data_IF_189043641807
#
_entry.id   IF_189043641807
#
_cell.length_a   1.000
_cell.length_b   1.000
_cell.length_c   1.000
_cell.angle_alpha   90.00
_cell.angle_beta   90.00
_cell.angle_gamma   90.00
#
_symmetry.space_group_name_H-M   'P 1'
#
loop_
_entity.id
_entity.type
_entity.pdbx_description
1 polymer ?
#
# COMPACT_ATOMS: atom_id res chain seq x y z
N UNK A 1 -108.83 15.32 28.62
CA UNK A 1 -107.92 15.45 27.52
C UNK A 1 -106.91 16.58 27.29
N UNK A 2 -106.59 17.16 28.46
CA UNK A 2 -105.72 18.07 28.64
C UNK A 2 -104.37 17.40 28.78
N UNK A 3 -103.82 16.74 29.75
CA UNK A 3 -102.57 15.83 29.83
C UNK A 3 -101.68 15.60 28.55
N UNK A 4 -102.12 14.48 27.49
CA UNK A 4 -101.78 14.68 26.15
C UNK A 4 -101.24 15.94 25.72
N UNK A 5 -101.48 16.98 25.84
CA UNK A 5 -101.13 18.13 25.31
C UNK A 5 -99.91 18.89 25.59
N UNK A 6 -100.05 18.81 26.79
CA UNK A 6 -98.96 19.83 27.81
C UNK A 6 -97.31 18.34 27.43
N UNK A 7 -97.38 17.26 27.76
CA UNK A 7 -96.48 16.24 27.42
C UNK A 7 -96.01 15.83 26.10
N UNK A 8 -96.84 16.56 25.47
CA UNK A 8 -96.47 16.66 23.68
C UNK A 8 -94.92 18.17 23.55
N UNK A 9 -95.79 19.20 24.39
CA UNK A 9 -95.18 20.76 24.20
C UNK A 9 -93.60 20.12 25.14
N UNK A 10 -93.54 19.81 26.25
CA UNK A 10 -92.62 19.40 26.34
C UNK A 10 -91.59 19.08 26.08
N UNK A 11 -91.77 17.83 25.26
CA UNK A 11 -91.25 16.26 24.23
C UNK A 11 -91.00 17.43 23.29
N UNK A 12 -91.56 18.50 22.59
CA UNK A 12 -91.02 19.25 21.16
C UNK A 12 -90.04 19.63 21.46
N UNK A 13 -90.04 20.58 23.16
CA UNK A 13 -88.86 21.66 23.35
C UNK A 13 -87.65 20.66 23.64
N UNK A 14 -87.92 19.27 24.44
CA UNK A 14 -87.05 17.98 24.34
C UNK A 14 -85.83 17.90 22.69
N UNK A 15 -86.58 17.88 22.11
CA UNK A 15 -86.60 17.51 20.61
C UNK A 15 -85.59 18.46 19.77
N UNK A 16 -85.61 19.55 19.98
CA UNK A 16 -85.18 20.73 19.81
C UNK A 16 -84.18 21.11 20.98
N UNK A 17 -84.08 20.88 21.75
CA UNK A 17 -82.87 20.80 22.42
C UNK A 17 -81.87 19.85 21.78
N UNK A 18 -82.48 18.84 21.65
CA UNK A 18 -81.43 17.82 21.40
C UNK A 18 -80.93 17.56 19.75
N UNK A 19 -81.73 18.53 18.91
CA UNK A 19 -81.56 18.65 17.48
C UNK A 19 -80.50 19.94 17.60
N UNK A 20 -80.42 20.86 18.37
CA UNK A 20 -79.31 22.03 18.47
C UNK A 20 -78.16 20.97 19.26
N UNK A 21 -78.01 20.38 19.97
CA UNK A 21 -76.79 19.56 20.73
C UNK A 21 -75.99 18.74 19.50
N UNK A 22 -76.98 17.97 18.64
CA UNK A 22 -76.30 17.17 17.44
C UNK A 22 -75.89 17.53 16.69
N UNK A 23 -76.36 19.36 16.41
CA UNK A 23 -76.27 19.70 15.44
C UNK A 23 -74.60 20.63 15.57
N UNK A 24 -74.80 21.09 16.79
CA UNK A 24 -73.17 21.04 17.38
C UNK A 24 -72.21 20.20 17.36
N UNK A 25 -72.22 19.14 18.04
CA UNK A 25 -71.27 18.35 18.43
C UNK A 25 -71.37 17.27 16.48
N UNK A 26 -71.94 17.30 15.91
CA UNK A 26 -71.76 16.67 14.31
C UNK A 26 -70.52 17.05 14.26
N UNK A 27 -70.18 18.62 13.81
CA UNK A 27 -68.93 19.41 13.43
C UNK A 27 -67.83 18.84 14.26
N UNK A 28 -67.78 19.16 15.63
CA UNK A 28 -66.70 18.84 16.50
C UNK A 28 -66.40 17.59 16.03
N UNK A 29 -67.41 16.25 16.42
CA UNK A 29 -66.65 15.15 16.25
C UNK A 29 -66.18 14.99 14.73
N UNK A 30 -66.71 14.94 13.39
CA UNK A 30 -66.00 15.55 12.41
C UNK A 30 -64.45 16.07 12.46
N UNK A 31 -64.45 16.87 13.38
CA UNK A 31 -63.01 17.45 13.35
C UNK A 31 -62.31 16.71 14.42
N UNK A 32 -62.37 16.00 15.34
CA UNK A 32 -61.88 15.05 16.05
C UNK A 32 -61.58 13.75 15.15
N UNK A 33 -62.10 13.26 14.67
CA UNK A 33 -61.92 12.02 14.23
C UNK A 33 -61.22 12.38 12.51
N UNK A 34 -61.10 13.81 11.91
CA UNK A 34 -60.01 13.75 11.24
C UNK A 34 -58.74 14.36 11.91
N UNK A 35 -58.52 14.67 12.75
CA UNK A 35 -57.40 14.96 13.70
C UNK A 35 -56.80 13.44 13.69
N UNK A 36 -57.82 12.33 14.42
CA UNK A 36 -57.33 11.28 15.00
C UNK A 36 -56.76 10.08 13.85
N UNK A 37 -57.60 10.65 12.29
CA UNK A 37 -56.93 9.86 11.09
C UNK A 37 -55.37 10.34 10.59
N UNK A 38 -55.20 11.46 10.84
CA UNK A 38 -54.06 12.25 10.95
C UNK A 38 -52.76 11.97 11.46
N UNK A 39 -53.07 11.43 12.72
CA UNK A 39 -52.55 11.31 13.80
C UNK A 39 -52.02 9.82 14.05
N UNK A 40 -52.84 8.99 13.38
CA UNK A 40 -52.99 7.67 12.75
C UNK A 40 -51.99 7.48 11.71
N UNK A 41 -52.37 7.90 10.90
CA UNK A 41 -50.80 7.93 9.39
C UNK A 41 -49.78 8.65 9.96
N UNK A 42 -49.51 9.59 10.55
CA UNK A 42 -48.33 10.03 11.50
C UNK A 42 -47.63 9.09 11.95
N UNK A 43 -48.66 8.24 12.85
CA UNK A 43 -47.57 7.32 13.82
C UNK A 43 -47.61 5.95 12.91
N UNK A 44 -48.02 5.95 12.13
CA UNK A 44 -47.71 4.79 10.78
C UNK A 44 -46.86 4.54 10.19
N UNK A 45 -46.54 6.27 9.74
CA UNK A 45 -45.20 6.78 8.82
C UNK A 45 -43.98 6.43 9.80
N UNK A 46 -44.04 7.14 11.10
CA UNK A 46 -43.00 7.02 11.76
C UNK A 46 -42.99 5.46 11.96
N UNK A 47 -42.98 4.64 12.63
CA UNK A 47 -43.21 3.55 12.57
C UNK A 47 -42.46 2.62 11.36
N UNK A 48 -43.05 3.03 10.51
CA UNK A 48 -42.68 2.41 9.13
C UNK A 48 -41.06 2.99 9.10
N UNK A 49 -40.52 4.76 8.99
CA UNK A 49 -39.28 4.88 8.99
C UNK A 49 -38.52 4.35 9.92
N UNK A 50 -38.77 4.24 10.85
CA UNK A 50 -38.19 3.42 12.36
C UNK A 50 -37.74 2.17 11.55
N UNK A 51 -38.21 1.42 11.28
CA UNK A 51 -38.44 -0.26 10.90
C UNK A 51 -37.15 0.16 9.72
N UNK A 52 -37.32 1.19 8.54
CA UNK A 52 -36.24 1.17 7.22
C UNK A 52 -34.83 1.53 7.86
N UNK A 53 -34.98 2.84 8.94
CA UNK A 53 -33.76 2.63 9.34
C UNK A 53 -33.26 1.62 10.40
N UNK A 54 -33.86 0.84 11.12
CA UNK A 54 -33.17 -0.15 11.81
C UNK A 54 -33.02 -1.53 10.72
N UNK A 55 -33.16 -1.50 9.44
CA UNK A 55 -32.98 -2.89 8.54
C UNK A 55 -31.89 -2.06 8.23
N UNK A 56 -31.71 -0.66 7.68
CA UNK A 56 -30.71 0.11 7.09
C UNK A 56 -29.16 -0.31 8.50
N UNK A 57 -29.54 0.19 9.22
CA UNK A 57 -28.89 -0.11 10.64
C UNK A 57 -27.91 -1.36 10.88
N UNK A 58 -28.60 -2.32 10.76
CA UNK A 58 -28.28 -3.57 10.51
C UNK A 58 -27.49 -4.28 9.37
N UNK A 59 -27.79 -3.89 8.34
CA UNK A 59 -26.92 -4.29 7.16
C UNK A 59 -25.96 -3.32 7.16
N UNK A 60 -25.86 -2.22 7.67
CA UNK A 60 -24.00 -1.31 8.21
C UNK A 60 -22.96 -2.37 9.04
N UNK A 61 -24.23 -2.70 10.23
CA UNK A 61 -23.46 -3.20 10.78
C UNK A 61 -22.74 -4.89 10.52
N UNK A 62 -23.57 -5.26 9.61
CA UNK A 62 -23.16 -6.66 9.13
C UNK A 62 -22.07 -6.72 8.27
N UNK A 63 -21.85 -5.39 7.11
CA UNK A 63 -20.97 -5.15 6.62
C UNK A 63 -19.70 -3.96 6.94
N UNK A 64 -20.02 -4.04 8.20
CA UNK A 64 -18.91 -3.36 8.89
C UNK A 64 -18.08 -5.00 9.72
N UNK A 65 -18.78 -6.19 10.27
CA UNK A 65 -18.04 -7.28 10.78
C UNK A 65 -17.70 -7.76 9.55
N UNK A 66 -18.19 -7.90 8.39
CA UNK A 66 -17.39 -8.96 6.95
C UNK A 66 -16.17 -8.29 6.94
N UNK A 67 -16.23 -6.71 7.06
CA UNK A 67 -14.88 -6.11 6.95
C UNK A 67 -13.79 -5.88 7.69
N UNK A 68 -14.22 -5.76 9.02
CA UNK A 68 -13.18 -6.76 10.31
C UNK A 68 -12.78 -7.54 9.72
N UNK A 69 -13.47 -8.96 9.68
CA UNK A 69 -13.28 -10.15 9.80
C UNK A 69 -12.01 -9.99 8.50
N UNK A 70 -12.64 -9.48 7.21
CA UNK A 70 -11.28 -9.52 6.07
C UNK A 70 -10.33 -8.89 6.07
N UNK A 71 -10.14 -7.90 6.72
CA UNK A 71 -8.88 -7.19 7.85
C UNK A 71 -8.18 -8.07 8.23
N UNK A 72 -8.71 -8.30 9.35
CA UNK A 72 -8.47 -9.81 10.33
C UNK A 72 -7.02 -10.74 9.38
N UNK A 73 -8.17 -11.15 8.66
CA UNK A 73 -7.41 -12.30 7.89
C UNK A 73 -6.09 -11.55 6.73
N UNK A 74 -6.90 -10.59 6.56
CA UNK A 74 -5.18 -9.87 5.81
C UNK A 74 -4.17 -8.91 6.74
N UNK A 75 -4.25 -8.49 7.95
CA UNK A 75 -3.33 -8.77 8.66
C UNK A 75 -2.57 -9.69 9.66
N UNK A 76 -3.19 -10.88 9.80
CA UNK A 76 -2.64 -12.14 9.67
C UNK A 76 -1.80 -12.92 8.54
N UNK A 77 -2.15 -13.24 7.05
CA UNK A 77 -1.61 -12.83 5.92
C UNK A 77 -0.79 -12.06 6.30
N UNK A 78 0.13 -10.91 6.41
CA UNK A 78 0.76 -9.73 6.81
C UNK A 78 1.68 -10.46 7.80
N UNK A 79 1.10 -10.76 9.14
CA UNK A 79 2.14 -11.12 10.08
C UNK A 79 2.87 -12.24 9.88
N UNK A 80 2.25 -13.15 9.46
CA UNK A 80 2.88 -14.68 8.79
C UNK A 80 4.22 -14.02 7.92
N UNK A 81 3.64 -13.17 6.73
CA UNK A 81 4.91 -12.35 6.39
C UNK A 81 6.32 -11.48 6.78
N UNK A 82 5.79 -10.55 7.94
CA UNK A 82 6.76 -9.78 9.11
C UNK A 82 7.50 -10.82 9.83
N UNK A 83 7.21 -11.77 9.84
CA UNK A 83 8.19 -12.47 10.49
C UNK A 83 9.72 -13.50 9.64
N UNK A 84 8.86 -13.14 8.09
CA UNK A 84 10.17 -13.46 7.45
C UNK A 84 11.30 -12.73 7.03
N UNK A 85 12.89 -13.36 7.56
CA UNK A 85 13.88 -12.54 7.56
C UNK A 85 14.72 -13.07 6.57
N UNK A 86 15.56 -12.74 6.15
CA UNK A 86 16.65 -13.34 6.12
C UNK A 86 17.49 -13.75 6.97
N UNK A 87 17.93 -15.12 6.41
CA UNK A 87 18.51 -16.08 7.17
C UNK A 87 19.82 -15.63 7.27
N UNK A 88 20.78 -14.88 6.74
CA UNK A 88 21.58 -14.18 6.31
C UNK A 88 21.72 -12.71 4.89
N UNK A 89 22.67 -11.85 5.35
CA UNK A 89 22.65 -10.87 4.41
C UNK A 89 24.05 -10.41 4.27
N UNK A 90 24.98 -10.93 3.75
CA UNK A 90 26.11 -10.19 2.89
C UNK A 90 26.95 -9.52 2.22
N UNK A 91 27.76 -8.61 2.02
CA UNK A 91 28.52 -7.85 1.09
C UNK A 91 29.12 -8.29 0.40
N UNK A 92 29.84 -8.90 -0.95
CA UNK A 92 30.59 -9.97 -1.27
C UNK A 92 31.81 -8.64 -1.93
N UNK A 93 33.10 -9.21 -1.79
CA UNK A 93 34.10 -7.94 -2.69
C UNK A 93 34.14 -9.13 -3.81
N UNK A 94 34.31 -8.17 -5.27
CA UNK A 94 34.25 -8.49 -6.49
C UNK A 94 34.90 -10.02 -6.72
N UNK A 95 36.09 -10.56 -6.00
CA UNK A 95 36.72 -12.13 -6.30
C UNK A 95 36.08 -12.83 -4.82
N UNK A 96 35.38 -12.53 -4.16
CA UNK A 96 34.51 -13.82 -3.58
C UNK A 96 33.04 -14.18 -4.48
N UNK A 97 32.50 -12.39 -4.84
CA UNK A 97 31.52 -12.97 -5.70
C UNK A 97 31.36 -14.01 -7.03
N UNK A 98 32.91 -13.92 -7.55
CA UNK A 98 33.03 -14.66 -8.92
C UNK A 98 33.18 -15.67 -7.76
N UNK A 99 34.18 -16.31 -6.77
CA UNK A 99 34.16 -17.59 -6.67
C UNK A 99 33.12 -18.30 -5.77
N UNK A 100 31.98 -17.43 -4.83
CA UNK A 100 30.47 -17.59 -4.96
C UNK A 100 29.96 -18.10 -6.01
N UNK A 101 29.37 -17.23 -7.26
CA UNK A 101 29.07 -17.74 -8.58
C UNK A 101 29.36 -18.94 -8.97
N UNK A 102 30.85 -19.37 -9.10
CA UNK A 102 31.23 -20.35 -9.46
C UNK A 102 30.77 -21.74 -9.02
N UNK A 103 30.74 -21.60 -7.52
CA UNK A 103 29.82 -22.38 -6.88
C UNK A 103 28.58 -22.80 -6.89
N UNK A 104 27.63 -21.61 -7.13
CA UNK A 104 26.27 -21.74 -7.35
C UNK A 104 26.05 -22.33 -8.92
N UNK A 105 26.97 -22.10 -9.55
CA UNK A 105 26.79 -22.41 -10.89
C UNK A 105 27.32 -24.31 -10.89
N UNK A 106 28.09 -24.45 -10.19
CA UNK A 106 28.36 -25.77 -9.64
C UNK A 106 27.28 -26.91 -9.41
N UNK A 107 26.40 -26.23 -8.33
CA UNK A 107 25.06 -27.27 -8.15
C UNK A 107 24.38 -27.64 -9.24
N UNK A 108 24.45 -29.18 -9.15
CA UNK A 108 23.88 -29.63 -10.04
C UNK A 108 22.68 -30.49 -10.02
N UNK A 109 21.50 -30.27 -10.20
CA UNK A 109 20.38 -31.29 -9.99
C UNK A 109 19.72 -32.47 -11.06
N UNK A 110 19.45 -33.83 -10.38
CA UNK A 110 19.44 -34.79 -11.12
C UNK A 110 18.21 -34.75 -12.04
N UNK A 111 17.25 -33.54 -11.93
CA UNK A 111 16.30 -33.12 -12.80
C UNK A 111 16.27 -31.66 -12.80
N UNK A 112 15.62 -31.10 -14.12
CA UNK A 112 15.36 -29.78 -14.39
C UNK A 112 14.39 -29.60 -13.83
N UNK A 113 15.32 -28.81 -12.07
CA UNK A 113 13.97 -28.12 -11.45
C UNK A 113 15.12 -26.45 -10.23
N UNK A 114 16.27 -26.47 -11.11
CA UNK A 114 16.81 -25.45 -10.52
C UNK A 114 16.50 -23.98 -11.46
N UNK A 115 16.09 -23.37 -10.61
CA UNK A 115 15.54 -21.97 -11.51
C UNK A 115 16.35 -20.89 -11.31
N UNK A 116 16.52 -20.21 -12.23
CA UNK A 116 17.33 -18.70 -12.22
C UNK A 116 16.57 -17.79 -12.52
N UNK A 117 16.60 -16.47 -11.97
CA UNK A 117 15.48 -15.42 -12.65
C UNK A 117 16.48 -14.27 -12.54
N UNK A 118 16.69 -13.26 -13.66
CA UNK A 118 17.27 -12.19 -13.49
C UNK A 118 15.99 -10.66 -13.59
N UNK A 119 15.78 -10.13 -12.94
CA UNK A 119 15.21 -8.96 -13.01
C UNK A 119 16.15 -7.55 -12.75
N UNK A 120 15.57 -6.54 -13.70
CA UNK A 120 16.07 -5.56 -14.40
C UNK A 120 15.43 -4.19 -13.00
N UNK A 121 16.33 -3.54 -12.62
CA UNK A 121 15.69 -2.35 -11.56
C UNK A 121 14.15 -2.44 -11.42
N UNK A 122 13.60 -2.24 -10.69
CA UNK A 122 11.85 -1.45 -10.70
C UNK A 122 11.20 -2.80 -11.82
N UNK A 123 11.80 -4.16 -12.02
CA UNK A 123 10.90 -5.04 -12.77
C UNK A 123 10.21 -6.35 -11.70
N UNK A 124 9.78 -6.71 -12.17
CA UNK A 124 8.65 -7.80 -10.95
C UNK A 124 8.49 -8.98 -12.19
N UNK A 125 7.88 -10.34 -11.67
CA UNK A 125 7.90 -11.80 -12.26
C UNK A 125 6.80 -11.35 -13.20
N UNK A 126 5.88 -10.75 -12.49
CA UNK A 126 4.78 -10.57 -13.84
C UNK A 126 5.23 -9.70 -14.64
N UNK A 127 6.26 -9.32 -15.17
CA UNK A 127 6.68 -8.79 -16.13
C UNK A 127 7.44 -9.93 -17.01
N UNK A 128 7.66 -10.92 -16.88
CA UNK A 128 8.76 -12.10 -17.58
C UNK A 128 7.87 -12.53 -18.49
N UNK A 129 7.66 -12.74 -19.50
CA UNK A 129 7.10 -13.78 -20.40
C UNK A 129 7.18 -14.86 -20.32
N UNK A 130 6.17 -15.63 -20.51
CA UNK A 130 5.80 -16.89 -20.02
C UNK A 130 6.56 -17.70 -19.01
N UNK A 131 6.65 -16.84 -17.99
CA UNK A 131 6.69 -16.82 -15.84
C UNK A 131 5.72 -17.50 -15.98
N UNK A 132 5.56 -19.15 -15.26
CA UNK A 132 4.42 -19.99 -14.99
C UNK A 132 5.53 -20.60 -13.97
N UNK A 133 6.30 -20.41 -13.28
CA UNK A 133 6.88 -21.31 -11.86
C UNK A 133 6.09 -20.36 -10.65
N UNK A 134 5.79 -21.81 -9.82
CA UNK A 134 4.84 -20.86 -8.58
C UNK A 134 6.30 -20.76 -7.93
N UNK A 135 6.10 -19.90 -7.08
CA UNK A 135 7.48 -19.45 -6.35
C UNK A 135 6.47 -19.34 -4.38
N UNK A 136 7.26 -19.58 -3.65
CA UNK A 136 6.88 -19.64 -2.27
C UNK A 136 6.50 -18.59 -2.75
N UNK A 137 5.45 -18.51 -1.21
CA UNK A 137 4.78 -16.93 -1.15
C UNK A 137 5.87 -16.00 -0.37
N UNK A 138 6.59 -16.89 0.33
CA UNK A 138 7.61 -16.28 1.28
C UNK A 138 8.70 -15.44 0.38
N UNK A 139 8.89 -15.93 -1.03
CA UNK A 139 10.46 -15.41 -1.58
C UNK A 139 9.88 -14.29 -2.15
N UNK A 140 8.25 -14.04 -2.66
CA UNK A 140 7.62 -13.30 -3.29
C UNK A 140 7.53 -11.99 -2.75
N UNK A 141 7.19 -12.24 -1.24
CA UNK A 141 7.55 -11.17 -0.49
C UNK A 141 8.84 -10.92 0.30
N UNK A 142 9.83 -11.36 0.47
CA UNK A 142 11.37 -11.18 0.92
C UNK A 142 11.68 -10.48 -0.84
N UNK A 143 11.18 -10.15 -1.47
CA UNK A 143 12.10 -9.68 -2.72
C UNK A 143 11.25 -8.33 -2.97
N UNK A 144 10.06 -8.14 -2.51
CA UNK A 144 9.14 -6.61 -2.49
C UNK A 144 10.13 -6.15 -1.21
N UNK A 145 10.27 -6.19 -0.52
CA UNK A 145 10.94 -5.72 0.92
C UNK A 145 11.86 -5.11 0.16
N UNK A 146 13.21 -5.72 -0.93
CA UNK A 146 14.62 -5.45 -1.20
C UNK A 146 14.61 -4.16 -2.43
N UNK A 147 14.86 -3.04 -2.13
CA UNK A 147 14.88 -1.90 -2.97
C UNK A 147 16.47 -2.34 -4.02
N UNK A 148 16.41 -2.15 -5.02
CA UNK A 148 18.04 -2.96 -5.46
C UNK A 148 17.92 -1.75 -6.50
N UNK A 149 18.83 -0.53 -6.78
CA UNK A 149 18.71 0.17 -8.21
C UNK A 149 19.63 -0.86 -9.48
N UNK A 150 19.79 -1.49 -9.27
CA UNK A 150 20.82 -2.12 -9.89
C UNK A 150 19.80 -3.79 -10.64
N UNK A 151 18.91 -3.69 -9.96
CA UNK A 151 18.21 -5.18 -9.88
C UNK A 151 18.46 -6.53 -8.98
N UNK A 152 17.69 -7.33 -9.35
CA UNK A 152 17.97 -8.45 -8.66
C UNK A 152 18.17 -10.13 -9.34
N UNK A 153 18.75 -10.87 -8.62
CA UNK A 153 18.86 -12.09 -9.42
C UNK A 153 18.71 -13.35 -8.21
N UNK A 154 17.58 -14.09 -8.70
CA UNK A 154 16.94 -15.47 -7.71
C UNK A 154 17.45 -16.56 -8.34
N UNK A 155 18.25 -17.62 -7.43
CA UNK A 155 18.83 -18.76 -7.79
C UNK A 155 17.29 -19.77 -6.83
N UNK A 156 16.78 -20.50 -7.30
CA UNK A 156 15.89 -20.94 -6.68
C UNK A 156 15.38 -22.62 -7.23
N UNK A 157 15.71 -23.77 -5.98
CA UNK A 157 15.42 -24.97 -6.56
C UNK A 157 14.24 -25.29 -5.89
N UNK A 158 13.47 -25.71 -6.93
CA UNK A 158 11.58 -26.30 -6.99
C UNK A 158 11.38 -27.15 -6.17
N UNK A 159 12.13 -28.72 -6.21
CA UNK A 159 11.65 -29.50 -5.60
C UNK A 159 12.38 -29.99 -4.29
N UNK A 160 13.54 -29.23 -3.85
CA UNK A 160 13.53 -29.37 -2.49
C UNK A 160 13.37 -28.77 -2.09
N UNK A 161 12.50 -28.68 -0.71
CA UNK A 161 12.01 -27.06 0.03
C UNK A 161 13.29 -26.90 1.36
N UNK A 162 13.67 -25.70 0.71
CA UNK A 162 15.04 -25.00 1.64
C UNK A 162 16.15 -25.00 1.30
N UNK A 163 16.33 -26.17 -0.13
CA UNK A 163 17.96 -26.31 0.16
C UNK A 163 18.82 -25.34 -0.76
N UNK A 164 18.42 -24.66 -1.58
CA UNK A 164 18.90 -23.53 -2.53
C UNK A 164 17.80 -22.48 -2.70
N UNK A 165 18.53 -21.24 -1.91
CA UNK A 165 17.44 -20.40 -1.75
C UNK A 165 18.26 -18.96 -1.77
N UNK A 166 18.63 -17.97 -2.87
CA UNK A 166 20.04 -17.46 -2.90
C UNK A 166 19.30 -15.81 -3.46
N UNK A 167 19.44 -14.87 -2.77
CA UNK A 167 19.01 -13.79 -3.28
C UNK A 167 20.32 -12.91 -4.13
N UNK A 168 20.23 -12.26 -5.03
CA UNK A 168 21.71 -11.10 -5.21
C UNK A 168 21.43 -10.06 -5.55
N UNK A 169 21.90 -8.68 -5.23
CA UNK A 169 21.49 -7.65 -5.67
C UNK A 169 23.49 -7.09 -6.46
N UNK A 170 23.52 -7.24 -7.89
CA UNK A 170 24.58 -7.24 -8.06
C UNK A 170 24.93 -5.54 -7.82
N UNK A 171 26.16 -5.17 -7.67
CA UNK A 171 26.44 -3.84 -7.78
C UNK A 171 26.34 -2.81 -9.34
N UNK A 172 25.76 -3.54 -10.51
CA UNK A 172 26.22 -2.98 -11.87
C UNK A 172 24.08 -3.45 -12.61
N UNK A 173 23.57 -2.75 -13.20
CA UNK A 173 22.50 -2.78 -13.50
C UNK A 173 22.26 -3.97 -14.24
N UNK A 174 21.48 -4.80 -14.12
CA UNK A 174 20.72 -5.93 -15.02
C UNK A 174 20.59 -5.19 -16.27
N UNK A 175 21.14 -5.94 -17.51
CA UNK A 175 20.14 -5.13 -18.40
C UNK A 175 18.71 -5.54 -19.50
N UNK A 176 19.16 -7.20 -19.19
CA UNK A 176 17.94 -7.48 -19.68
C UNK A 176 17.18 -8.79 -18.15
N UNK A 177 15.52 -8.34 -18.35
CA UNK A 177 15.16 -9.56 -17.21
C UNK A 177 14.61 -11.25 -18.49
N UNK A 178 14.48 -11.94 -17.22
CA UNK A 178 14.23 -13.44 -17.96
C UNK A 178 14.79 -14.57 -16.83
N UNK A 179 13.63 -15.51 -17.28
CA UNK A 179 13.89 -16.89 -16.73
C UNK A 179 14.46 -17.77 -17.17
N UNK A 180 15.00 -19.25 -16.28
CA UNK A 180 15.05 -20.34 -17.21
C UNK A 180 15.35 -21.11 -16.03
N UNK A 181 14.41 -22.64 -16.37
CA UNK A 181 14.52 -23.80 -15.52
C UNK A 181 15.45 -25.00 -16.49
N UNK A 182 16.75 -25.09 -15.63
CA UNK A 182 17.53 -25.84 -16.06
C UNK A 182 18.02 -27.06 -14.98
N UNK A 183 19.13 -27.63 -15.09
CA UNK A 183 20.09 -28.70 -14.77
C UNK A 183 20.64 -28.34 -13.14
N UNK A 184 21.35 -27.32 -13.93
CA UNK A 184 22.56 -26.24 -13.30
C UNK A 184 21.85 -24.37 -13.16
N UNK A 185 22.14 -23.85 -12.15
CA UNK A 185 22.10 -22.48 -12.52
C UNK A 185 22.62 -21.47 -13.39
N UNK A 186 22.01 -20.74 -13.80
CA UNK A 186 22.33 -19.57 -14.44
C UNK A 186 23.28 -18.38 -14.45
N UNK A 187 24.53 -18.87 -14.10
CA UNK A 187 25.12 -17.95 -13.30
C UNK A 187 26.48 -17.21 -13.83
N UNK A 188 26.34 -17.96 -14.76
CA UNK A 188 27.61 -17.43 -16.27
C UNK A 188 27.00 -15.69 -16.60
N UNK A 189 25.58 -15.26 -16.48
CA UNK A 189 25.31 -14.01 -16.57
C UNK A 189 25.92 -12.97 -16.13
N UNK A 190 25.66 -13.37 -14.57
CA UNK A 190 26.25 -12.46 -13.32
C UNK A 190 27.14 -12.40 -13.18
N UNK A 191 28.18 -13.45 -13.38
CA UNK A 191 30.03 -13.63 -13.48
C UNK A 191 30.32 -12.83 -14.77
N UNK A 192 29.84 -12.69 -16.35
CA UNK A 192 30.10 -11.87 -17.51
C UNK A 192 29.81 -10.28 -16.56
N UNK A 193 28.50 -10.22 -16.04
CA UNK A 193 28.47 -8.77 -15.30
C UNK A 193 29.75 -7.85 -14.73
N UNK A 194 30.12 -9.32 -13.82
CA UNK A 194 31.59 -8.76 -12.62
C UNK A 194 32.85 -8.72 -13.37
N UNK A 195 32.61 -9.16 -14.46
CA UNK A 195 34.06 -9.41 -14.94
C UNK A 195 34.06 -8.12 -15.97
N UNK A 196 32.85 -7.94 -16.94
CA UNK A 196 33.25 -6.52 -17.74
C UNK A 196 33.66 -5.38 -17.18
N UNK A 197 34.30 -4.74 -18.44
CA UNK A 197 35.16 -3.38 -18.15
C UNK A 197 34.18 -2.69 -17.98
N UNK A 198 33.77 -2.37 -16.83
CA UNK A 198 32.34 -1.38 -16.01
C UNK A 198 33.26 0.10 -16.37
N UNK A 199 32.53 1.08 -16.75
CA UNK A 199 33.36 2.66 -16.48
C UNK A 199 32.15 3.35 -15.34
N UNK A 200 33.06 3.57 -14.85
CA UNK A 200 32.11 4.16 -13.92
C UNK A 200 32.69 5.94 -13.62
N UNK A 201 32.02 6.73 -13.23
CA UNK A 201 32.32 7.92 -12.93
C UNK A 201 32.26 8.13 -11.30
N UNK A 202 33.77 8.95 -10.65
CA UNK A 202 33.61 8.91 -9.70
C UNK A 202 33.35 10.26 -9.65
N UNK A 203 32.73 10.82 -8.44
CA UNK A 203 32.56 12.26 -7.76
C UNK A 203 33.08 12.60 -6.35
N UNK A 204 34.19 13.22 -6.01
CA UNK A 204 34.68 13.39 -4.86
C UNK A 204 33.84 15.01 -4.54
N UNK A 205 32.92 15.30 -3.90
CA UNK A 205 32.80 16.85 -3.84
C UNK A 205 33.35 17.08 -3.16
N UNK A 206 33.94 18.32 -2.38
CA UNK A 206 34.67 19.14 -1.38
C UNK A 206 34.48 20.19 -1.63
N UNK A 207 34.05 20.91 -0.17
CA UNK A 207 33.42 22.37 -0.98
C UNK A 207 34.84 23.23 -1.36
N UNK A 208 36.25 23.14 -1.45
CA UNK A 208 37.14 24.16 -1.90
C UNK A 208 37.86 23.39 -3.31
N UNK A 209 37.84 21.61 -3.67
CA UNK A 209 38.14 21.23 -4.46
C UNK A 209 37.23 19.80 -4.62
N UNK A 210 36.59 19.80 -6.00
CA UNK A 210 35.61 18.63 -6.13
C UNK A 210 36.35 18.09 -7.78
N UNK A 211 36.68 16.72 -7.25
CA UNK A 211 37.26 15.62 -8.23
C UNK A 211 36.48 14.89 -8.71
N UNK A 212 36.49 14.76 -10.10
CA UNK A 212 35.02 13.75 -11.50
C UNK A 212 36.54 13.20 -11.97
N UNK A 213 36.44 11.73 -11.47
CA UNK A 213 36.89 10.97 -12.32
C UNK A 213 36.48 9.76 -13.37
N UNK A 214 36.32 9.42 -14.69
CA UNK A 214 35.98 8.40 -15.16
C UNK A 214 36.96 7.59 -15.24
N UNK A 215 36.36 6.29 -14.49
CA UNK A 215 37.71 5.53 -14.18
C UNK A 215 36.87 4.02 -15.00
N UNK A 216 37.87 2.85 -15.13
CA UNK A 216 37.78 1.63 -15.55
C UNK A 216 38.05 0.90 -14.16
N UNK A 217 38.14 -0.29 -14.77
CA UNK A 217 39.02 -1.65 -13.86
C UNK A 217 40.30 -1.94 -13.78
N UNK A 218 40.74 -0.54 -14.81
CA UNK A 218 42.53 -0.97 -15.18
C UNK A 218 43.04 0.24 -14.79
N UNK A 219 42.52 1.33 -14.86
CA UNK A 219 42.53 3.09 -14.81
C UNK A 219 41.87 3.97 -14.87
N UNK A 220 42.34 4.66 -14.51
CA UNK A 220 41.04 6.64 -14.69
C UNK A 220 41.49 6.41 -16.23
N UNK A 221 40.45 6.57 -16.89
CA UNK A 221 40.39 7.02 -18.17
C UNK A 221 40.43 8.60 -18.69
N UNK A 222 40.11 9.54 -17.42
CA UNK A 222 40.20 10.50 -17.58
C UNK A 222 39.81 11.35 -16.24
N UNK A 223 40.02 12.73 -16.01
CA UNK A 223 39.39 13.34 -14.75
C UNK A 223 39.56 14.83 -15.11
N UNK A 224 38.92 15.06 -14.06
CA UNK A 224 38.67 16.67 -14.04
C UNK A 224 38.70 17.25 -12.33
N UNK A 225 39.25 18.65 -12.02
CA UNK A 225 39.27 19.00 -10.74
C UNK A 225 39.10 20.28 -11.05
N UNK A 226 37.73 20.57 -10.09
CA UNK A 226 36.94 21.76 -9.60
C UNK A 226 37.19 22.39 -9.00
N UNK A 227 37.96 23.75 -9.21
CA UNK A 227 38.46 24.26 -7.48
C UNK A 227 37.59 25.26 -7.51
N UNK A 228 36.84 25.23 -5.98
CA UNK A 228 35.85 26.53 -6.02
C UNK A 228 36.39 27.55 -4.64
N UNK A 229 35.92 28.65 -4.90
CA UNK A 229 36.77 29.61 -4.35
C UNK A 229 36.06 29.81 -2.30
N UNK A 230 35.58 29.26 -2.64
CA UNK A 230 34.66 28.62 -1.15
C UNK A 230 35.40 28.82 0.01
N UNK A 231 35.49 29.82 1.03
CA UNK A 231 36.35 30.33 2.05
C UNK A 231 36.11 29.11 2.98
N UNK A 232 37.32 28.96 4.29
CA UNK A 232 36.70 27.51 5.06
C UNK A 232 36.11 28.50 6.29
N UNK A 233 35.64 27.00 7.24
CA UNK A 233 34.74 27.70 8.14
C UNK A 233 35.25 28.30 9.08
N UNK A 234 35.47 29.79 9.40
CA UNK A 234 35.97 30.59 10.58
C UNK A 234 35.55 30.22 12.15
N UNK A 235 36.38 29.64 12.64
CA UNK A 235 36.05 29.30 14.04
C UNK A 235 35.56 30.24 15.23
N UNK A 236 35.93 31.43 14.99
CA UNK A 236 35.42 32.09 16.29
C UNK A 236 34.89 32.94 15.75
N UNK A 237 33.75 32.89 17.15
CA UNK A 237 32.29 33.56 16.83
C UNK A 237 33.02 35.25 17.37
N UNK A 238 31.89 35.95 16.08
CA UNK A 238 31.78 37.04 16.29
C UNK A 238 30.71 37.68 15.48
N UNK A 239 30.37 38.97 16.15
CA UNK A 239 29.22 39.40 15.13
C UNK A 239 29.11 39.87 13.59
N UNK A 240 30.09 39.58 13.04
CA UNK A 240 30.59 39.35 11.77
C UNK A 240 29.83 37.66 11.34
N UNK A 241 29.85 36.77 12.37
CA UNK A 241 30.23 35.55 11.46
C UNK A 241 28.56 35.14 10.26
N UNK A 242 27.66 35.40 10.70
CA UNK A 242 26.12 35.48 10.21
C UNK A 242 25.95 36.08 8.82
N UNK A 243 27.10 37.05 8.19
CA UNK A 243 27.02 37.72 7.36
C UNK A 243 28.38 36.42 6.18
N UNK A 244 28.93 36.13 6.94
CA UNK A 244 29.58 34.81 5.97
C UNK A 244 29.13 33.66 6.06
N UNK A 245 28.25 33.49 6.46
CA UNK A 245 27.70 32.11 7.01
C UNK A 245 26.72 32.09 5.42
N UNK A 246 26.28 33.58 5.52
CA UNK A 246 24.85 33.63 4.44
C UNK A 246 26.14 33.55 2.97
N UNK A 247 26.81 34.72 2.70
CA UNK A 247 27.67 34.95 1.48
C UNK A 247 28.41 33.21 1.07
N UNK A 248 28.94 32.22 2.29
CA UNK A 248 28.98 31.06 2.00
C UNK A 248 27.76 29.92 1.60
N UNK A 249 26.74 30.20 2.22
CA UNK A 249 25.56 29.28 1.28
C UNK A 249 25.21 30.20 -0.03
N UNK A 250 25.50 31.35 -0.51
CA UNK A 250 25.33 31.94 -2.34
C UNK A 250 26.41 31.11 -2.84
N UNK A 251 27.51 30.99 -2.16
CA UNK A 251 28.77 30.45 -2.76
C UNK A 251 28.68 28.96 -2.76
N UNK A 252 28.05 28.11 -1.96
CA UNK A 252 27.74 27.20 -2.60
C UNK A 252 26.56 26.49 -3.04
N UNK A 253 25.60 27.48 -3.65
CA UNK A 253 24.67 26.93 -4.21
C UNK A 253 25.11 27.43 -5.89
N UNK A 254 25.85 28.71 -6.00
CA UNK A 254 26.66 28.65 -7.31
C UNK A 254 27.50 28.03 -7.94
#
# INVERSE_FOLDING_TARGET
MFDRLFDRKESKKRIEILQARIKELEPENKSLSTRLSKQEVRTKKAVSDRQEAGLALKRAEERVDNLKRALDNLKEETQKGDNLTFKQAVTLTNAQSCTFLSQVGSIKSRSRDLVTIYLRPNESFANLDGFDIELDQDVEYLMQKIESPTGMALFYDMKTPGAVRMLITPPFPIGESGWKIDRVFGATRMQELLEQNQTICIVLAHAGETFIGISNREAFVNYKIVRSSVKEKHTKGGWSQRRFERLRDEDVRL
#
